data_IF_707615373495
#
_entry.id   IF_707615373495
#
_cell.length_a   1.000
_cell.length_b   1.000
_cell.length_c   1.000
_cell.angle_alpha   90.00
_cell.angle_beta   90.00
_cell.angle_gamma   90.00
#
_symmetry.space_group_name_H-M   'P 1'
#
loop_
_entity.id
_entity.type
_entity.pdbx_description
1 polymer ?
#
# COMPACT_ATOMS: atom_id res chain seq x y z
N UNK A 1 -40.17 65.03 -1.55
CA UNK A 1 -39.69 65.09 -0.15
C UNK A 1 -39.52 63.79 0.74
N UNK A 2 -38.15 63.40 0.03
CA UNK A 2 -37.09 64.21 0.97
C UNK A 2 -36.19 62.84 1.83
N UNK A 3 -35.77 62.31 1.64
CA UNK A 3 -34.61 62.35 2.95
C UNK A 3 -34.46 60.44 3.36
N UNK A 4 -33.54 59.68 3.74
CA UNK A 4 -32.12 59.88 3.69
C UNK A 4 -31.58 58.69 3.54
N UNK A 5 -30.51 58.70 2.71
CA UNK A 5 -29.60 57.54 1.93
C UNK A 5 -28.46 57.69 3.73
N UNK A 6 -28.47 56.28 4.85
CA UNK A 6 -27.51 56.31 5.31
C UNK A 6 -26.80 55.05 4.94
N UNK A 7 -25.74 55.21 4.32
CA UNK A 7 -24.18 54.16 4.58
C UNK A 7 -23.05 54.18 5.98
N UNK A 8 -23.43 53.40 6.58
CA UNK A 8 -22.71 53.13 7.12
C UNK A 8 -21.30 51.65 6.51
N UNK A 9 -20.27 52.38 6.20
CA UNK A 9 -19.14 51.59 5.81
C UNK A 9 -18.20 51.29 7.44
N UNK A 10 -18.24 49.88 7.77
CA UNK A 10 -17.75 50.12 9.02
C UNK A 10 -16.81 48.84 8.21
N UNK A 11 -15.58 49.31 8.27
CA UNK A 11 -14.02 48.56 7.21
C UNK A 11 -13.18 48.17 8.73
N UNK A 12 -13.75 46.85 8.73
CA UNK A 12 -12.64 46.01 9.37
C UNK A 12 -11.42 45.69 8.44
N UNK A 13 -10.12 46.51 8.89
CA UNK A 13 -9.01 46.31 8.60
C UNK A 13 -8.77 44.81 9.51
N UNK A 14 -8.95 44.06 9.16
CA UNK A 14 -8.22 42.50 9.38
C UNK A 14 -6.66 42.99 8.93
N UNK A 15 -5.77 42.79 10.09
CA UNK A 15 -4.79 43.01 10.16
C UNK A 15 -3.80 41.07 9.30
N UNK A 16 -3.33 41.58 8.52
CA UNK A 16 -2.84 40.37 7.70
C UNK A 16 -1.37 40.54 8.47
N UNK A 17 -2.15 38.86 9.35
CA UNK A 17 -0.67 38.06 9.96
C UNK A 17 -0.14 37.74 8.52
N UNK A 18 1.51 37.71 8.07
CA UNK A 18 1.42 36.64 7.41
C UNK A 18 1.73 35.16 7.92
N UNK A 19 0.52 34.47 7.58
CA UNK A 19 0.51 33.04 7.60
C UNK A 19 1.57 32.50 6.91
N UNK A 20 2.99 32.82 7.69
CA UNK A 20 3.63 31.60 7.11
C UNK A 20 3.65 30.36 7.61
N UNK A 21 3.04 29.57 6.68
CA UNK A 21 2.84 28.36 6.47
C UNK A 21 3.89 27.63 6.49
N UNK A 22 3.76 27.02 7.78
CA UNK A 22 5.43 26.03 7.72
C UNK A 22 5.29 24.82 6.36
N UNK A 23 6.22 25.36 5.27
CA UNK A 23 6.20 24.21 4.22
C UNK A 23 7.07 22.91 5.03
N UNK A 24 6.51 22.39 5.79
CA UNK A 24 6.28 20.96 6.25
C UNK A 24 7.09 20.63 5.24
N UNK A 25 8.52 20.41 5.25
CA UNK A 25 9.12 19.32 4.17
C UNK A 25 8.88 18.18 4.06
N UNK A 26 7.77 17.86 3.53
CA UNK A 26 7.56 16.66 3.27
C UNK A 26 8.91 15.68 2.73
N UNK A 27 9.52 14.58 4.09
CA UNK A 27 10.19 13.65 3.81
C UNK A 27 10.36 13.10 2.11
N UNK A 28 11.35 13.18 1.44
CA UNK A 28 11.59 12.77 -0.06
C UNK A 28 11.13 11.10 0.36
N UNK A 29 9.95 10.91 -0.63
CA UNK A 29 9.45 9.20 -0.49
C UNK A 29 9.66 9.01 -2.32
N UNK A 30 10.44 8.08 -2.37
CA UNK A 30 10.33 7.22 -2.76
C UNK A 30 9.36 5.72 -3.56
N UNK A 31 9.39 6.00 -4.95
CA UNK A 31 7.57 5.39 -5.07
C UNK A 31 7.86 4.83 -6.47
N UNK A 32 6.97 3.72 -6.72
CA UNK A 32 6.91 3.30 -8.42
C UNK A 32 5.54 2.41 -8.71
N UNK A 33 5.99 1.09 -9.36
CA UNK A 33 5.09 -0.03 -9.47
C UNK A 33 5.63 -1.21 -8.88
N UNK A 34 4.74 -2.18 -9.02
CA UNK A 34 4.75 -3.83 -8.51
C UNK A 34 4.42 -4.78 -9.21
N UNK A 35 4.84 -6.15 -9.45
CA UNK A 35 4.25 -6.79 -9.75
C UNK A 35 4.96 -8.24 -9.63
N UNK A 36 4.61 -9.55 -9.71
CA UNK A 36 4.94 -10.57 -9.44
C UNK A 36 3.49 -11.96 -9.34
N UNK A 37 4.27 -12.74 -8.97
CA UNK A 37 3.23 -14.10 -8.81
C UNK A 37 2.04 -13.81 -6.99
N UNK A 38 0.98 -14.28 -7.49
CA UNK A 38 0.24 -14.50 -6.25
C UNK A 38 -0.54 -15.90 -5.74
N UNK A 39 -0.15 -16.59 -5.17
CA UNK A 39 -0.41 -17.80 -4.83
C UNK A 39 -1.48 -18.17 -3.72
N UNK A 40 -2.96 -17.83 -3.48
CA UNK A 40 -3.79 -17.88 -2.34
C UNK A 40 -3.35 -19.43 -1.82
N UNK A 41 -3.62 -19.11 -0.75
CA UNK A 41 -3.71 -20.57 0.45
C UNK A 41 -4.78 -21.39 0.24
N UNK A 42 -4.14 -22.63 0.19
CA UNK A 42 -5.21 -23.79 -0.32
C UNK A 42 -5.96 -24.52 1.19
N UNK A 43 -7.04 -24.47 1.82
CA UNK A 43 -6.97 -25.73 2.30
C UNK A 43 -6.76 -26.90 2.82
N UNK A 44 -6.17 -27.59 1.86
CA UNK A 44 -5.20 -28.75 1.39
C UNK A 44 -3.80 -28.67 1.46
N UNK A 45 -3.31 -27.77 0.92
CA UNK A 45 -1.90 -27.50 0.38
C UNK A 45 -1.11 -26.56 1.03
N UNK A 46 -0.99 -25.95 1.77
CA UNK A 46 0.07 -24.86 2.91
C UNK A 46 -0.40 -23.31 2.51
N UNK A 47 0.08 -22.78 3.16
CA UNK A 47 -0.20 -21.02 2.84
C UNK A 47 -0.02 -20.68 1.88
N UNK A 48 -0.21 -19.80 1.16
CA UNK A 48 -0.14 -19.11 0.27
C UNK A 48 1.39 -18.23 -0.23
N UNK A 49 1.54 -17.50 -1.25
CA UNK A 49 3.06 -16.43 -1.01
C UNK A 49 2.77 -15.53 -2.33
N UNK A 50 3.44 -14.61 -1.88
CA UNK A 50 3.73 -13.49 -2.64
C UNK A 50 5.42 -13.57 -3.20
N UNK A 51 5.65 -13.33 -4.43
CA UNK A 51 6.82 -13.44 -4.93
C UNK A 51 6.72 -12.44 -6.45
N UNK A 52 7.21 -11.53 -6.16
CA UNK A 52 7.51 -10.18 -6.78
C UNK A 52 8.67 -9.51 -6.89
N UNK A 53 8.66 -8.26 -7.03
CA UNK A 53 9.81 -7.08 -7.61
C UNK A 53 8.81 -5.89 -7.71
N UNK A 54 9.24 -4.72 -6.98
CA UNK A 54 9.05 -3.51 -6.84
C UNK A 54 10.18 -2.61 -7.59
N UNK A 55 9.50 -1.56 -8.34
CA UNK A 55 10.26 -1.03 -9.64
C UNK A 55 10.41 0.68 -9.44
N UNK A 56 11.77 1.12 -9.42
CA UNK A 56 10.89 2.78 -8.99
C UNK A 56 10.61 3.35 -10.81
N UNK A 57 10.55 4.59 -10.65
CA UNK A 57 10.21 5.28 -12.03
C UNK A 57 10.78 5.28 -13.22
N UNK A 58 12.07 4.67 -13.20
CA UNK A 58 12.73 4.51 -14.57
C UNK A 58 12.33 3.16 -14.86
N UNK A 59 11.47 2.35 -14.04
CA UNK A 59 11.68 0.83 -14.09
C UNK A 59 12.73 0.01 -13.67
N UNK A 60 13.51 0.22 -12.64
CA UNK A 60 14.94 -0.73 -12.29
C UNK A 60 14.10 -1.15 -11.15
N UNK A 61 14.30 -2.38 -10.77
CA UNK A 61 14.15 -3.21 -9.60
C UNK A 61 15.02 -3.01 -9.01
N UNK A 62 14.52 -2.57 -7.37
CA UNK A 62 15.02 -1.72 -6.13
C UNK A 62 14.62 -2.45 -5.52
N UNK A 63 13.43 -3.79 -5.11
CA UNK A 63 13.70 -4.78 -4.19
C UNK A 63 13.14 -5.58 -4.95
N UNK A 64 13.20 -6.75 -4.06
CA UNK A 64 12.70 -8.43 -4.11
C UNK A 64 11.51 -8.42 -2.86
N UNK A 65 10.05 -8.69 -3.26
CA UNK A 65 9.38 -8.95 -2.03
C UNK A 65 8.98 -10.77 -2.25
N UNK A 66 8.79 -10.90 -0.77
CA UNK A 66 8.36 -12.46 -0.79
C UNK A 66 7.84 -12.17 0.73
N UNK A 67 6.76 -12.91 0.50
CA UNK A 67 5.16 -13.12 1.91
C UNK A 67 4.83 -14.20 1.68
N UNK A 68 4.73 -14.68 2.91
CA UNK A 68 3.37 -15.52 3.39
C UNK A 68 2.32 -15.04 3.50
N UNK A 69 1.10 -15.46 2.61
CA UNK A 69 0.05 -15.43 2.66
C UNK A 69 -0.74 -16.55 3.90
N UNK A 70 -1.48 -16.02 4.30
CA UNK A 70 -2.44 -16.63 6.02
C UNK A 70 -3.79 -16.48 5.97
N UNK A 71 -4.81 -17.22 5.86
CA UNK A 71 -6.00 -16.81 5.08
C UNK A 71 -6.77 -17.22 6.78
N UNK A 72 -7.53 -16.11 6.90
CA UNK A 72 -8.43 -15.67 7.68
C UNK A 72 -10.12 -16.35 7.75
N UNK A 73 -10.81 -16.90 8.67
CA UNK A 73 -12.00 -17.34 8.31
C UNK A 73 -13.06 -16.32 8.60
N UNK A 74 -13.53 -15.62 7.34
CA UNK A 74 -14.83 -15.11 6.52
C UNK A 74 -15.77 -15.91 7.39
N UNK A 75 -17.43 -15.22 7.78
CA UNK A 75 -18.30 -15.41 7.62
C UNK A 75 -19.26 -14.83 6.03
N UNK A 76 -18.62 -14.33 5.24
CA UNK A 76 -18.68 -14.46 3.67
C UNK A 76 -18.82 -15.51 3.18
N UNK A 77 -19.37 -16.20 2.72
CA UNK A 77 -19.12 -17.61 1.92
C UNK A 77 -18.12 -17.78 0.07
N UNK A 78 -18.29 -16.46 0.05
CA UNK A 78 -17.89 -15.94 -1.09
C UNK A 78 -16.83 -14.79 -1.16
N UNK A 79 -16.55 -14.69 0.34
CA UNK A 79 -14.83 -13.82 0.35
C UNK A 79 -13.85 -14.71 0.33
N UNK A 80 -12.71 -13.90 0.19
CA UNK A 80 -11.51 -14.45 0.54
C UNK A 80 -10.80 -13.49 1.22
N UNK A 81 -10.26 -13.65 2.29
CA UNK A 81 -9.82 -12.96 3.70
C UNK A 81 -8.39 -13.19 4.00
N UNK A 82 -7.30 -12.39 4.50
CA UNK A 82 -6.27 -13.41 5.29
C UNK A 82 -5.17 -12.03 5.58
N UNK A 83 -4.11 -12.53 5.70
CA UNK A 83 -2.68 -11.57 6.50
C UNK A 83 -2.04 -12.08 5.42
N UNK A 84 -0.84 -10.91 5.69
CA UNK A 84 0.31 -10.89 4.38
C UNK A 84 1.86 -11.12 5.43
N UNK A 85 2.49 -11.58 5.72
CA UNK A 85 3.55 -11.60 6.55
C UNK A 85 5.23 -11.43 5.47
N UNK A 86 6.19 -10.70 5.35
CA UNK A 86 7.42 -10.87 3.76
C UNK A 86 8.32 -9.97 4.55
N UNK A 87 8.80 -9.66 3.73
CA UNK A 87 10.53 -9.21 3.80
C UNK A 87 10.51 -8.14 2.23
N UNK A 88 10.77 -7.15 2.02
CA UNK A 88 11.51 -6.67 1.10
C UNK A 88 13.48 -6.96 0.86
N UNK A 89 13.77 -6.75 0.02
CA UNK A 89 15.54 -6.98 -0.02
C UNK A 89 15.91 -6.76 -1.19
N UNK A 90 16.82 -4.88 -0.81
CA UNK A 90 17.90 -5.04 -2.43
C UNK A 90 18.67 -5.75 -2.97
N UNK A 91 19.12 -7.08 -2.16
CA UNK A 91 19.72 -7.70 -2.56
C UNK A 91 21.25 -7.24 -1.92
N UNK A 92 21.23 -6.13 -1.19
CA UNK A 92 22.58 -5.68 -0.78
C UNK A 92 22.36 -6.38 1.02
N UNK A 93 23.69 -6.68 1.56
CA UNK A 93 23.82 -6.77 2.80
C UNK A 93 23.13 -8.37 3.39
N UNK A 94 23.00 -8.91 4.74
CA UNK A 94 22.79 -10.21 4.87
C UNK A 94 21.03 -10.07 5.77
N UNK A 95 20.39 -8.89 5.67
CA UNK A 95 19.23 -8.88 6.21
C UNK A 95 18.29 -7.92 5.46
N UNK A 96 16.86 -7.90 5.38
CA UNK A 96 15.61 -7.48 4.54
C UNK A 96 16.06 -5.83 5.13
N UNK A 97 15.91 -4.92 4.01
CA UNK A 97 15.36 -4.23 4.67
C UNK A 97 14.51 -3.40 5.22
N UNK A 98 13.08 -4.18 4.90
CA UNK A 98 11.88 -3.95 5.08
C UNK A 98 11.46 -5.18 5.82
N UNK A 99 10.13 -5.23 6.83
CA UNK A 99 9.58 -6.38 7.13
C UNK A 99 8.10 -5.67 6.16
N UNK A 100 7.38 -6.52 5.90
CA UNK A 100 5.77 -6.49 4.71
C UNK A 100 5.00 -6.38 5.96
N UNK A 101 3.78 -5.91 6.79
CA UNK A 101 2.90 -6.50 7.24
C UNK A 101 1.44 -5.91 6.65
N UNK A 102 0.46 -7.09 6.27
CA UNK A 102 -0.82 -6.56 5.45
C UNK A 102 -1.96 -7.45 5.76
N UNK A 103 -2.98 -6.63 5.14
CA UNK A 103 -3.97 -7.75 4.38
C UNK A 103 -4.67 -7.78 3.23
N UNK A 104 -5.26 -9.13 3.05
CA UNK A 104 -5.67 -8.57 1.56
C UNK A 104 -7.32 -9.54 1.72
N UNK A 105 -8.36 -8.94 0.92
CA UNK A 105 -9.33 -8.90 0.81
C UNK A 105 -9.61 -9.58 -0.85
N UNK A 106 -10.60 -10.49 -1.25
CA UNK A 106 -11.11 -10.37 -2.25
C UNK A 106 -12.43 -11.71 -2.66
N UNK A 107 -13.26 -11.56 -3.50
CA UNK A 107 -14.61 -12.63 -4.21
C UNK A 107 -13.95 -13.72 -4.37
N UNK A 108 -13.88 -14.82 -3.83
CA UNK A 108 -13.98 -16.47 -4.07
C UNK A 108 -13.89 -16.83 -5.41
N UNK A 109 -15.16 -16.14 -5.81
CA UNK A 109 -15.73 -16.96 -7.36
C UNK A 109 -14.93 -16.26 -8.38
N UNK A 110 -14.65 -15.54 -8.05
CA UNK A 110 -13.71 -14.60 -9.10
C UNK A 110 -12.23 -14.65 -9.20
N UNK A 111 -11.98 -15.08 -7.77
CA UNK A 111 -10.38 -15.57 -7.29
C UNK A 111 -9.82 -14.18 -7.45
N UNK A 112 -10.09 -13.04 -7.40
CA UNK A 112 -9.51 -11.67 -7.47
C UNK A 112 -9.84 -10.62 -6.40
N UNK A 113 -8.87 -9.79 -5.79
CA UNK A 113 -9.06 -8.89 -4.72
C UNK A 113 -7.88 -7.82 -5.05
N UNK A 114 -7.63 -7.15 -3.59
CA UNK A 114 -7.04 -5.99 -3.34
C UNK A 114 -6.42 -6.60 -1.91
N UNK A 115 -4.73 -5.74 -1.78
CA UNK A 115 -4.42 -6.50 -0.71
C UNK A 115 -3.78 -4.45 -0.44
N UNK A 116 -3.04 -4.38 0.62
CA UNK A 116 -2.52 -3.32 1.24
C UNK A 116 -1.97 -3.67 2.55
N UNK A 117 -0.11 -3.52 2.45
CA UNK A 117 0.30 -3.51 3.59
C UNK A 117 1.36 -2.60 3.60
N UNK A 118 2.02 -2.36 5.07
CA UNK A 118 2.82 -1.41 5.87
C UNK A 118 4.43 -2.20 5.78
N UNK A 119 4.94 -1.41 5.79
CA UNK A 119 6.77 -1.90 5.36
C UNK A 119 7.55 -1.10 6.83
N UNK A 120 7.99 -2.03 7.41
CA UNK A 120 8.86 -1.39 8.52
C UNK A 120 10.19 -1.75 8.09
N UNK A 121 10.75 -0.83 8.37
CA UNK A 121 12.45 -0.71 8.52
C UNK A 121 12.94 -2.01 9.71
N UNK A 122 14.09 -2.57 8.97
CA UNK A 122 14.24 -3.89 10.18
C UNK A 122 14.81 -3.02 10.80
N UNK A 123 14.39 -3.69 12.23
CA UNK A 123 14.70 -3.33 13.30
C UNK A 123 13.58 -2.06 14.07
N UNK A 124 13.00 -1.32 13.29
CA UNK A 124 11.74 -0.56 13.62
C UNK A 124 10.68 -0.78 13.97
N UNK A 125 9.81 -0.47 14.74
CA UNK A 125 8.13 -0.46 14.85
C UNK A 125 7.38 0.83 14.32
N UNK A 126 8.19 1.66 13.50
CA UNK A 126 7.16 2.42 12.89
C UNK A 126 7.38 2.69 11.14
N UNK A 127 6.51 2.17 10.89
CA UNK A 127 6.19 1.63 9.11
C UNK A 127 6.78 3.47 8.41
N UNK A 128 7.61 3.09 7.48
CA UNK A 128 7.99 4.43 6.96
C UNK A 128 7.42 3.93 4.98
N UNK A 129 6.79 3.21 4.98
CA UNK A 129 6.02 2.95 3.35
C UNK A 129 4.91 1.84 3.66
N UNK A 130 4.21 1.91 2.35
CA UNK A 130 3.00 0.81 1.90
C UNK A 130 3.29 0.58 0.56
N UNK A 131 2.60 -0.83 0.42
CA UNK A 131 2.27 -1.37 -0.63
C UNK A 131 0.09 -1.22 -0.99
N UNK A 132 0.26 -1.09 -1.96
CA UNK A 132 -1.25 -1.33 -2.07
C UNK A 132 -1.64 -1.94 -3.74
N UNK A 133 -2.30 -3.00 -4.10
CA UNK A 133 -2.32 -3.61 -5.28
C UNK A 133 -3.89 -4.54 -5.47
N UNK A 134 -3.73 -4.89 -6.26
CA UNK A 134 -4.74 -6.50 -6.81
C UNK A 134 -3.99 -7.58 -7.08
N UNK A 135 -5.15 -8.69 -7.13
CA UNK A 135 -4.37 -9.91 -7.73
C UNK A 135 -5.30 -10.66 -8.16
N UNK A 136 -4.94 -11.27 -8.81
CA UNK A 136 -5.71 -11.99 -9.75
C UNK A 136 -4.96 -14.15 -9.76
N UNK A 137 -5.86 -14.80 -9.23
CA UNK A 137 -5.44 -16.66 -8.85
C UNK A 137 -6.42 -17.29 -9.92
N UNK A 138 -6.19 -17.75 -11.14
CA UNK A 138 -7.17 -18.31 -11.47
C UNK A 138 -6.92 -20.34 -11.70
N UNK A 139 -8.28 -20.79 -11.41
CA UNK A 139 -7.82 -22.05 -10.48
C UNK A 139 -7.51 -22.79 -11.58
N UNK A 140 -7.31 -22.44 -13.01
CA UNK A 140 -6.99 -23.37 -13.97
C UNK A 140 -6.01 -24.96 -13.68
N UNK A 141 -5.05 -24.62 -13.05
CA UNK A 141 -3.76 -25.11 -12.39
C UNK A 141 -2.90 -24.25 -11.23
N UNK A 142 -3.18 -25.64 -9.88
CA UNK A 142 -2.82 -25.22 -8.75
C UNK A 142 -0.92 -25.11 -9.30
N UNK A 143 -0.28 -25.63 -9.93
CA UNK A 143 1.50 -25.58 -10.59
C UNK A 143 1.18 -24.05 -11.32
N UNK A 144 0.34 -23.55 -11.42
CA UNK A 144 0.63 -21.69 -12.74
C UNK A 144 0.30 -20.82 -11.19
N UNK A 145 0.96 -19.98 -10.85
CA UNK A 145 0.52 -19.24 -9.67
C UNK A 145 -0.37 -17.76 -10.52
N UNK A 146 -1.56 -17.35 -9.49
CA UNK A 146 -1.84 -16.26 -9.82
C UNK A 146 -0.80 -14.87 -10.37
N UNK A 147 -1.17 -13.62 -10.10
CA UNK A 147 -0.59 -12.42 -10.90
C UNK A 147 -0.98 -11.55 -9.34
N UNK A 148 -0.03 -10.27 -9.43
CA UNK A 148 -0.45 -9.09 -8.60
C UNK A 148 0.57 -8.42 -9.44
N UNK A 149 -0.38 -7.02 -9.42
CA UNK A 149 0.39 -5.66 -9.72
C UNK A 149 -0.28 -4.46 -8.20
N UNK A 150 0.79 -3.41 -8.19
CA UNK A 150 0.38 -2.36 -7.65
C UNK A 150 1.17 -1.31 -7.68
N UNK A 151 0.99 -0.46 -6.58
CA UNK A 151 2.05 1.08 -6.49
C UNK A 151 2.82 0.58 -4.80
N UNK A 152 3.76 0.86 -4.64
CA UNK A 152 4.66 1.19 -3.59
C UNK A 152 5.02 2.36 -3.15
N UNK A 153 5.36 2.65 -1.95
CA UNK A 153 5.91 4.30 -1.39
C UNK A 153 6.69 3.88 -0.05
N UNK A 154 8.03 4.62 0.30
CA UNK A 154 8.81 4.57 1.22
C UNK A 154 9.33 6.09 1.43
N UNK A 155 8.97 6.65 2.31
CA UNK A 155 9.47 7.69 2.92
C UNK A 155 10.98 7.68 4.22
N UNK A 156 12.10 8.56 3.90
CA UNK A 156 13.12 7.94 4.65
C UNK A 156 13.12 8.92 5.62
#
# INVERSE_FOLDING_TARGET
MLQRLVLLLCSCLALGLPADAARSSARPCARGAMNGAWNLPHPLASDGFIDGRLFDANGNSVFALRATLTDVVSPCLSCIEGTIQGTLDDGVGTTPDYLVYGNYRGNFLARQGSFTALLYPYGSRTPTGKLNGAFRDPYSNPDVPGQFRGDWVVCR
#
